data_IF_389877025332
#
_entry.id   IF_389877025332
#
_cell.length_a   1.000
_cell.length_b   1.000
_cell.length_c   1.000
_cell.angle_alpha   90.00
_cell.angle_beta   90.00
_cell.angle_gamma   90.00
#
_symmetry.space_group_name_H-M   'P 1'
#
loop_
_entity.id
_entity.type
_entity.pdbx_description
1 polymer ?
#
# COMPACT_ATOMS: atom_id res chain seq x y z
N UNK A 1 -1.52 -7.78 21.33
CA UNK A 1 -0.28 -8.06 20.67
C UNK A 1 0.30 -7.09 20.05
N UNK A 2 1.94 -6.88 20.04
CA UNK A 2 2.47 -5.45 20.32
C UNK A 2 2.64 -5.78 18.83
N UNK A 3 3.24 -4.32 17.69
CA UNK A 3 3.41 -4.20 16.92
C UNK A 3 5.02 -3.32 17.25
N UNK A 4 6.25 -3.86 16.36
CA UNK A 4 7.15 -3.12 16.49
C UNK A 4 7.44 -1.96 14.94
N UNK A 5 7.75 -0.95 15.38
CA UNK A 5 8.22 0.23 14.21
C UNK A 5 9.28 0.22 13.73
N UNK A 6 9.72 0.59 12.93
CA UNK A 6 10.68 0.92 12.68
C UNK A 6 10.98 2.09 11.78
N UNK A 7 11.76 2.94 11.60
CA UNK A 7 12.34 3.51 10.88
C UNK A 7 13.26 3.69 10.16
N UNK A 8 13.28 3.80 8.63
CA UNK A 8 14.40 3.17 7.83
C UNK A 8 13.77 3.94 5.92
N UNK A 9 14.61 4.58 5.35
CA UNK A 9 14.89 5.03 4.23
C UNK A 9 14.58 4.23 3.21
N UNK A 10 13.92 4.57 1.93
CA UNK A 10 13.35 3.83 0.96
C UNK A 10 13.43 4.75 -0.44
N UNK A 11 14.10 3.85 -1.30
CA UNK A 11 14.14 4.92 -2.21
C UNK A 11 12.74 4.80 -3.14
N UNK A 12 12.86 5.83 -4.19
CA UNK A 12 11.76 6.08 -4.86
C UNK A 12 11.20 4.95 -6.17
N UNK A 13 10.03 4.55 -5.96
CA UNK A 13 9.70 3.32 -7.20
C UNK A 13 8.88 4.01 -8.26
N UNK A 14 8.83 3.51 -9.56
CA UNK A 14 8.17 3.97 -10.76
C UNK A 14 6.66 2.89 -10.21
N UNK A 15 6.08 3.30 -10.17
CA UNK A 15 4.48 2.23 -10.21
C UNK A 15 3.89 2.46 -11.50
N UNK A 16 2.75 1.18 -11.59
CA UNK A 16 0.98 1.42 -12.37
C UNK A 16 0.38 1.25 -11.22
N UNK A 17 -0.48 2.53 -11.58
CA UNK A 17 -1.35 2.37 -10.35
C UNK A 17 -3.30 2.77 -11.21
N UNK A 18 -4.35 2.30 -10.38
CA UNK A 18 -5.63 2.88 -10.35
C UNK A 18 -5.74 3.10 -8.99
N UNK A 19 -6.58 4.96 -9.69
CA UNK A 19 -7.02 6.00 -8.58
C UNK A 19 -8.48 5.72 -8.62
N UNK A 20 -9.07 5.55 -7.34
CA UNK A 20 -10.52 5.77 -7.14
C UNK A 20 -10.98 6.12 -5.88
N UNK A 21 -12.35 6.88 -5.77
CA UNK A 21 -12.79 6.90 -4.50
C UNK A 21 -13.84 5.36 -4.44
N UNK A 22 -14.13 5.59 -3.25
CA UNK A 22 -15.18 4.04 -2.78
C UNK A 22 -15.68 4.33 -1.41
N UNK A 23 -16.81 3.21 -1.20
CA UNK A 23 -17.57 3.50 0.16
C UNK A 23 -16.22 2.46 0.94
N UNK A 24 -16.02 3.01 2.61
CA UNK A 24 -14.72 1.80 3.13
C UNK A 24 -15.31 0.10 3.09
N UNK A 25 -16.45 -0.03 2.95
CA UNK A 25 -17.37 -1.04 2.98
C UNK A 25 -16.73 -2.30 1.54
N UNK A 26 -16.95 -1.15 0.48
CA UNK A 26 -16.69 -2.20 -0.66
C UNK A 26 -15.00 -2.01 -0.89
N UNK A 27 -14.11 -1.66 0.05
CA UNK A 27 -12.59 -1.90 -0.38
C UNK A 27 -11.78 -2.62 -1.11
N UNK A 28 -12.68 -4.05 -0.23
CA UNK A 28 -11.78 -5.35 -0.26
C UNK A 28 -12.27 -5.80 -1.60
N UNK A 29 -13.59 -5.38 -2.36
CA UNK A 29 -13.97 -6.43 -3.65
C UNK A 29 -13.25 -5.29 -4.58
N UNK A 30 -13.29 -4.08 -4.50
CA UNK A 30 -12.47 -3.11 -5.32
C UNK A 30 -10.95 -3.34 -5.17
N UNK A 31 -10.19 -3.57 -4.56
CA UNK A 31 -8.83 -4.10 -4.60
C UNK A 31 -8.42 -5.63 -5.07
N UNK A 32 -9.73 -6.33 -4.78
CA UNK A 32 -9.58 -7.63 -5.80
C UNK A 32 -10.05 -7.62 -7.15
N UNK A 33 -10.12 -6.93 -7.60
CA UNK A 33 -10.79 -6.17 -9.14
C UNK A 33 -8.88 -5.20 -9.48
N UNK A 34 -9.10 -4.07 -9.13
CA UNK A 34 -8.27 -3.33 -9.92
C UNK A 34 -6.78 -3.83 -9.58
N UNK A 35 -6.56 -4.64 -8.68
CA UNK A 35 -4.83 -5.09 -8.64
C UNK A 35 -4.29 -6.01 -9.96
N UNK A 36 -5.19 -6.92 -9.94
CA UNK A 36 -5.51 -7.64 -11.18
C UNK A 36 -5.32 -7.25 -12.71
N UNK A 37 -6.22 -6.32 -12.12
CA UNK A 37 -6.37 -5.73 -13.64
C UNK A 37 -4.83 -4.97 -13.83
N UNK A 38 -4.24 -4.25 -12.82
CA UNK A 38 -2.77 -3.46 -13.10
C UNK A 38 -2.02 -4.07 -14.01
N UNK A 39 -2.47 -5.93 -12.60
CA UNK A 39 -1.29 -7.06 -13.06
C UNK A 39 -1.10 -7.49 -14.46
N UNK A 40 -2.20 -7.60 -14.88
CA UNK A 40 -2.65 -8.10 -16.56
C UNK A 40 -1.78 -7.37 -17.43
N UNK A 41 -2.11 -5.80 -17.09
CA UNK A 41 -1.17 -4.82 -18.05
C UNK A 41 0.16 -4.60 -17.83
N UNK A 42 0.40 -4.67 -16.87
CA UNK A 42 2.38 -5.20 -16.74
C UNK A 42 2.48 -6.48 -17.31
N UNK A 43 1.90 -7.45 -17.34
CA UNK A 43 2.41 -8.90 -18.54
C UNK A 43 1.85 -8.63 -19.95
N UNK A 44 1.14 -8.16 -19.91
CA UNK A 44 0.80 -7.78 -21.42
C UNK A 44 1.97 -6.34 -22.41
N UNK A 45 2.53 -5.88 -21.48
CA UNK A 45 3.67 -4.92 -21.41
C UNK A 45 5.35 -5.44 -21.38
N UNK A 46 5.11 -6.85 -20.89
CA UNK A 46 6.58 -7.66 -21.35
C UNK A 46 7.49 -7.34 -19.60
N UNK A 47 6.89 -7.03 -19.17
CA UNK A 47 7.63 -6.22 -18.04
C UNK A 47 6.89 -7.00 -16.53
N UNK A 48 8.48 -7.40 -15.44
CA UNK A 48 7.81 -7.77 -14.14
C UNK A 48 7.45 -6.52 -13.61
N UNK A 49 6.71 -6.61 -12.44
CA UNK A 49 6.74 -6.11 -11.05
C UNK A 49 7.86 -6.35 -10.63
N UNK A 50 8.95 -5.47 -9.98
CA UNK A 50 9.86 -5.26 -9.11
C UNK A 50 9.60 -5.23 -7.37
N UNK A 51 8.33 -5.68 -7.60
CA UNK A 51 7.99 -5.66 -5.63
C UNK A 51 6.12 -6.03 -5.33
N UNK A 52 6.19 -6.14 -4.48
CA UNK A 52 4.62 -6.39 -4.15
C UNK A 52 3.50 -5.18 -4.55
N UNK A 53 2.45 -5.91 -4.78
CA UNK A 53 1.26 -5.01 -5.08
C UNK A 53 1.02 -4.04 -3.22
N UNK A 54 0.52 -2.90 -3.61
CA UNK A 54 0.63 -1.74 -2.94
C UNK A 54 -0.95 -1.15 -3.10
N UNK A 55 -1.78 -0.53 -1.56
CA UNK A 55 -3.03 0.57 -1.95
C UNK A 55 -2.15 1.82 -0.95
N UNK A 56 -2.24 2.84 -1.54
CA UNK A 56 -1.75 3.96 -1.46
C UNK A 56 -3.51 4.54 -0.92
N UNK A 57 -3.58 5.14 0.44
CA UNK A 57 -4.75 6.10 1.32
C UNK A 57 -4.05 7.48 0.93
N UNK A 58 -5.13 7.98 -0.15
CA UNK A 58 -5.11 9.68 -0.22
C UNK A 58 -6.08 10.60 0.89
N UNK A 59 -6.58 9.48 1.19
CA UNK A 59 -7.82 10.79 2.16
C UNK A 59 -9.14 9.87 2.51
N UNK A 60 -9.42 10.22 3.32
CA UNK A 60 -10.87 9.69 4.14
C UNK A 60 -11.62 10.85 4.20
N UNK A 61 -13.01 10.91 3.59
CA UNK A 61 -14.00 11.81 3.91
C UNK A 61 -15.31 10.82 4.80
N UNK A 62 -15.83 11.31 5.68
CA UNK A 62 -16.96 10.22 5.99
C UNK A 62 -16.61 8.77 6.13
N UNK A 63 -17.48 7.83 5.38
CA UNK A 63 -17.46 6.18 4.64
C UNK A 63 -16.85 6.48 3.30
N UNK A 64 -16.33 7.48 3.00
CA UNK A 64 -15.36 7.07 1.74
C UNK A 64 -14.36 7.32 1.39
N UNK A 65 -13.56 6.46 1.16
CA UNK A 65 -11.76 6.55 1.03
C UNK A 65 -11.23 6.78 -0.67
N UNK A 66 -10.76 7.78 -0.78
CA UNK A 66 -9.65 7.74 -2.11
C UNK A 66 -8.10 7.06 -2.03
N UNK A 67 -8.44 5.94 -3.13
CA UNK A 67 -7.51 4.71 -2.98
C UNK A 67 -6.36 4.63 -4.01
N UNK A 68 -5.17 4.53 -4.24
CA UNK A 68 -4.41 4.25 -5.36
C UNK A 68 -3.82 2.44 -5.01
N UNK A 69 -4.42 1.96 -6.12
CA UNK A 69 -4.08 0.18 -6.07
C UNK A 69 -3.23 0.04 -7.29
N UNK A 70 -1.84 -0.65 -7.34
CA UNK A 70 -1.30 -0.91 -8.13
C UNK A 70 -0.08 -1.69 -7.87
N UNK A 71 0.88 -1.57 -8.78
CA UNK A 71 2.49 -2.25 -8.45
C UNK A 71 3.23 -1.54 -9.17
N UNK A 72 4.48 -1.78 -8.37
CA UNK A 72 5.52 -1.45 -8.81
C UNK A 72 6.73 -2.32 -10.07
N UNK A 73 6.89 -1.20 -10.73
CA UNK A 73 7.69 -1.53 -12.41
C UNK A 73 9.22 -1.37 -11.90
N UNK A 74 10.20 -2.05 -12.65
CA UNK A 74 11.69 -1.24 -12.63
C UNK A 74 11.99 0.06 -14.00
N UNK A 75 10.78 0.52 -14.42
CA UNK A 75 10.58 1.73 -15.17
C UNK A 75 9.68 2.08 -15.67
N UNK A 76 9.45 3.63 -15.74
CA UNK A 76 8.04 3.52 -16.20
C UNK A 76 7.91 3.15 -17.67
N UNK A 77 6.07 2.75 -17.73
CA UNK A 77 5.03 2.64 -18.15
C UNK A 77 4.25 3.65 -18.69
N UNK A 78 3.56 3.22 -19.60
CA UNK A 78 2.58 4.63 -20.14
C UNK A 78 1.32 4.73 -19.12
N UNK A 79 1.22 3.55 -19.06
CA UNK A 79 -0.45 3.36 -18.43
C UNK A 79 -1.22 2.90 -19.94
N UNK A 80 -2.63 2.67 -19.63
CA UNK A 80 -3.66 2.56 -20.67
C UNK A 80 -5.29 2.19 -19.52
N UNK A 81 -5.78 2.54 -20.23
CA UNK A 81 -7.23 3.31 -19.95
C UNK A 81 -7.00 3.77 -18.46
N UNK A 82 -7.62 3.44 -17.07
CA UNK A 82 -7.94 3.84 -15.77
C UNK A 82 -6.51 3.77 -15.34
N UNK A 83 -5.24 2.77 -15.96
CA UNK A 83 -3.80 2.86 -15.50
C UNK A 83 -3.27 3.87 -15.47
N UNK A 84 -2.65 4.34 -14.61
CA UNK A 84 -1.43 5.53 -14.91
C UNK A 84 -0.57 5.61 -14.35
N UNK A 85 0.67 5.92 -14.79
CA UNK A 85 1.80 6.15 -14.53
C UNK A 85 2.22 6.87 -13.08
N UNK A 86 2.98 6.94 -12.46
CA UNK A 86 2.76 7.27 -11.15
C UNK A 86 4.66 6.85 -10.58
N UNK A 87 5.23 7.54 -9.07
CA UNK A 87 5.73 6.89 -7.97
C UNK A 87 5.24 6.83 -6.76
N UNK A 88 5.87 5.68 -5.85
CA UNK A 88 5.86 5.82 -4.40
C UNK A 88 6.87 6.68 -4.18
N UNK A 89 6.87 7.75 -2.99
CA UNK A 89 7.95 8.68 -2.66
C UNK A 89 9.67 7.46 -2.09
N UNK A 90 10.32 8.09 -2.44
CA UNK A 90 11.49 7.89 -1.38
C UNK A 90 11.51 8.75 -0.35
N UNK A 91 12.39 8.01 0.19
CA UNK A 91 12.93 9.26 1.70
C UNK A 91 12.90 8.14 2.85
N UNK A 92 12.09 9.08 4.26
CA UNK A 92 12.01 8.34 5.66
C UNK A 92 10.66 7.80 6.08
N UNK A 93 10.59 6.91 5.88
CA UNK A 93 8.99 6.20 6.45
C UNK A 93 9.53 4.94 7.75
N UNK A 94 8.38 5.17 8.39
CA UNK A 94 7.82 4.45 9.70
C UNK A 94 7.31 3.40 9.46
N UNK A 95 7.51 2.18 9.54
CA UNK A 95 6.48 1.23 8.89
C UNK A 95 6.52 -0.11 10.27
N UNK A 96 5.81 -0.82 10.07
CA UNK A 96 5.39 -2.07 10.90
C UNK A 96 4.94 -3.08 10.25
N UNK A 97 5.18 -4.21 10.51
CA UNK A 97 4.42 -5.34 9.69
C UNK A 97 2.69 -5.59 10.49
N UNK A 98 2.31 -6.42 9.60
CA UNK A 98 1.21 -6.82 10.12
C UNK A 98 0.59 -8.38 10.39
N UNK A 99 0.78 -9.45 10.91
CA UNK A 99 0.56 -10.96 10.14
C UNK A 99 -0.74 -11.51 10.62
N UNK A 100 -1.63 -11.53 9.72
CA UNK A 100 -3.03 -11.86 9.97
C UNK A 100 -3.77 -11.45 8.85
N UNK A 101 -4.99 -11.72 8.85
CA UNK A 101 -5.98 -11.37 7.84
C UNK A 101 -6.70 -9.95 7.63
N UNK A 102 -6.60 -9.49 6.61
CA UNK A 102 -6.85 -7.99 6.45
C UNK A 102 -7.67 -7.55 7.12
N UNK A 103 -8.78 -7.86 8.39
CA UNK A 103 -9.77 -7.57 8.77
C UNK A 103 -8.74 -6.68 10.37
N UNK A 104 -8.27 -7.60 10.39
CA UNK A 104 -7.03 -6.99 11.53
C UNK A 104 -6.18 -5.46 11.64
N UNK A 105 -6.39 -5.34 10.01
CA UNK A 105 -5.28 -4.14 9.59
C UNK A 105 -5.44 -2.83 10.54
N UNK A 106 -6.56 -2.70 10.86
CA UNK A 106 -7.13 -1.36 11.62
C UNK A 106 -6.07 -1.40 12.69
N UNK A 107 -5.94 -2.27 13.40
CA UNK A 107 -5.17 -2.27 14.97
C UNK A 107 -3.86 -2.14 14.38
N UNK A 108 -2.95 -2.56 13.47
CA UNK A 108 -1.58 -2.37 12.96
C UNK A 108 -1.87 -0.74 12.68
N UNK A 109 -2.62 -0.19 11.81
CA UNK A 109 -2.32 1.33 11.35
C UNK A 109 -2.84 2.03 13.20
N UNK A 110 -3.98 1.48 13.65
CA UNK A 110 -3.90 2.22 14.78
C UNK A 110 -2.03 2.52 15.54
N UNK A 111 -1.61 1.42 16.22
CA UNK A 111 -0.77 1.49 16.34
C UNK A 111 0.63 2.41 15.94
N UNK A 112 0.40 1.89 14.47
CA UNK A 112 1.31 2.94 14.09
C UNK A 112 1.22 4.55 14.08
N UNK A 113 -0.12 4.76 14.09
CA UNK A 113 -0.59 6.10 14.18
C UNK A 113 -0.08 6.68 15.92
N UNK A 114 -0.46 5.77 16.61
CA UNK A 114 -0.27 6.17 17.83
C UNK A 114 1.24 6.24 18.36
N UNK A 115 2.18 5.55 17.94
CA UNK A 115 4.19 5.30 17.76
C UNK A 115 4.12 6.70 17.33
N UNK A 116 3.67 7.06 15.88
CA UNK A 116 4.01 8.43 15.77
C UNK A 116 3.53 9.19 16.34
N UNK A 117 2.60 9.95 17.02
CA UNK A 117 2.50 11.01 17.72
C UNK A 117 2.92 10.44 19.02
N UNK A 118 3.05 9.75 19.93
CA UNK A 118 4.47 9.49 20.93
C UNK A 118 5.83 9.71 20.65
N UNK A 119 6.58 9.73 19.56
CA UNK A 119 7.55 9.88 19.14
C UNK A 119 7.63 11.04 18.31
N UNK A 120 6.59 12.00 18.14
CA UNK A 120 6.22 13.47 18.05
C UNK A 120 6.93 13.72 16.48
N UNK A 121 6.87 12.54 15.52
CA UNK A 121 6.94 12.00 14.30
C UNK A 121 5.80 13.01 13.38
N UNK A 122 6.07 13.80 11.97
CA UNK A 122 4.69 14.12 11.67
C UNK A 122 4.98 13.77 10.14
N UNK A 123 3.43 13.26 9.80
CA UNK A 123 3.52 12.43 8.22
C UNK A 123 3.69 13.25 7.39
N UNK A 124 4.71 12.62 6.24
CA UNK A 124 4.86 13.44 5.23
C UNK A 124 4.30 13.32 4.03
N UNK A 125 3.14 12.77 3.69
CA UNK A 125 2.45 12.30 2.44
C UNK A 125 1.68 11.35 3.04
N UNK A 126 0.75 11.02 2.21
CA UNK A 126 -0.19 9.76 2.21
C UNK A 126 0.18 7.92 2.77
N UNK A 127 0.19 7.97 3.61
CA UNK A 127 0.72 6.02 3.76
C UNK A 127 0.17 5.29 2.71
N UNK A 128 0.82 3.86 2.74
CA UNK A 128 0.49 3.09 1.91
C UNK A 128 0.45 1.01 2.32
N UNK A 129 0.09 0.39 2.06
CA UNK A 129 0.59 -0.86 2.44
C UNK A 129 1.43 -1.53 1.56
N UNK A 130 2.01 -2.69 1.64
CA UNK A 130 2.57 -3.73 0.80
C UNK A 130 1.99 -4.86 0.98
N UNK A 131 0.87 -5.85 0.25
CA UNK A 131 0.91 -6.49 0.23
C UNK A 131 2.13 -8.30 -0.20
N UNK A 132 2.95 -8.40 0.63
CA UNK A 132 3.92 -9.57 0.51
C UNK A 132 3.50 -11.01 0.35
N UNK A 133 2.25 -10.77 0.92
CA UNK A 133 1.54 -12.49 0.77
C UNK A 133 0.43 -12.92 -0.01
N UNK A 134 0.61 -13.23 -1.08
CA UNK A 134 -0.78 -13.77 -2.29
C UNK A 134 -1.43 -14.49 -1.27
N UNK A 135 -3.06 -14.08 -1.16
CA UNK A 135 -4.17 -14.92 -0.56
C UNK A 135 -4.06 -16.02 -1.30
N UNK A 136 -4.04 -16.06 -2.56
CA UNK A 136 -4.54 -17.27 -3.95
C UNK A 136 -3.63 -18.17 -3.42
N UNK A 137 -2.16 -17.54 -2.88
CA UNK A 137 -0.96 -18.98 -2.86
C UNK A 137 -0.87 -19.75 -1.18
N UNK A 138 -1.73 -18.84 -0.21
CA UNK A 138 -1.16 -18.94 0.92
C UNK A 138 -2.93 -18.93 1.68
N UNK A 139 -3.41 -20.52 1.72
CA UNK A 139 -4.78 -20.37 2.03
C UNK A 139 -4.59 -19.84 4.04
N UNK A 140 -3.61 -20.34 4.70
CA UNK A 140 -4.14 -19.32 6.26
C UNK A 140 -3.52 -18.08 6.41
N UNK A 141 -4.75 -17.08 6.64
CA UNK A 141 -4.66 -16.14 6.99
C UNK A 141 -4.26 -15.62 7.53
N UNK A 142 -3.23 -16.07 8.96
CA UNK A 142 -2.63 -15.94 9.83
C UNK A 142 -1.90 -15.74 9.21
N UNK A 143 -1.12 -16.42 8.23
CA UNK A 143 0.22 -16.26 7.63
C UNK A 143 0.66 -14.73 6.88
N UNK A 144 -0.66 -14.59 6.62
CA UNK A 144 -0.52 -13.22 5.15
C UNK A 144 0.20 -12.40 6.05
N UNK A 145 0.84 -11.61 4.93
CA UNK A 145 2.05 -10.08 5.52
C UNK A 145 1.77 -9.05 4.90
N UNK A 146 1.85 -7.71 5.28
CA UNK A 146 0.93 -6.69 5.31
C UNK A 146 1.88 -5.50 5.92
N UNK A 147 2.75 -4.85 5.19
CA UNK A 147 3.82 -4.10 5.67
C UNK A 147 3.20 -3.00 5.29
N UNK A 148 2.92 -1.63 6.28
CA UNK A 148 2.52 -0.40 6.44
C UNK A 148 3.52 0.78 6.70
N UNK A 149 3.16 1.64 5.54
CA UNK A 149 4.67 2.54 5.14
C UNK A 149 4.08 3.64 5.16
N UNK A 150 4.15 4.83 6.22
CA UNK A 150 4.18 6.01 6.66
C UNK A 150 5.11 6.92 6.48
N UNK A 151 5.46 7.87 5.28
CA UNK A 151 6.00 8.74 4.92
C UNK A 151 5.98 9.81 6.59
N UNK A 152 7.27 10.24 6.66
CA UNK A 152 7.47 10.84 7.95
C UNK A 152 8.41 11.91 7.61
N UNK A 153 8.16 13.14 8.08
CA UNK A 153 9.13 14.63 7.69
C UNK A 153 11.00 14.03 8.53
N UNK A 154 11.57 14.24 7.47
CA UNK A 154 13.01 14.45 8.38
C UNK A 154 13.61 15.27 9.27
N UNK A 155 13.57 15.00 10.00
CA UNK A 155 14.25 16.08 11.72
C UNK A 155 15.15 16.44 11.11
#
# INVERSE_FOLDING_TARGET
MSYQVEIRKVPEQHVVSIRMQCHVAELGAILSEILPEVWRYIRRSGVAPNGPPFTRYHGFDADRVDIEGGLPVPSPLPGEGRIVPGTLPGGTVATTVHLGPYDKLPAAHDALHVWLEQHRKQSAGPQWELYWTDPGLEPDPSKWKTELMWPIQSA
#
